data_IF_083103385339
#
_entry.id   IF_083103385339
#
_cell.length_a   1.000
_cell.length_b   1.000
_cell.length_c   1.000
_cell.angle_alpha   90.00
_cell.angle_beta   90.00
_cell.angle_gamma   90.00
#
_symmetry.space_group_name_H-M   'P 1'
#
loop_
_entity.id
_entity.type
_entity.pdbx_description
1 polymer ?
#
# COMPACT_ATOMS: atom_id res chain seq x y z
N UNK A 1 -30.65 -6.08 10.45
CA UNK A 1 -31.30 -4.85 10.43
C UNK A 1 -30.43 -3.48 10.95
N UNK A 2 -29.59 -3.49 11.87
CA UNK A 2 -28.57 -2.25 12.50
C UNK A 2 -27.82 -2.06 10.94
N UNK A 3 -27.04 -2.83 10.69
CA UNK A 3 -25.64 -2.81 10.14
C UNK A 3 -26.57 -2.32 8.70
N UNK A 4 -27.32 -2.71 8.54
CA UNK A 4 -28.47 -1.87 7.13
C UNK A 4 -28.79 -0.25 7.31
N UNK A 5 -29.35 0.06 8.46
CA UNK A 5 -28.84 1.56 9.37
C UNK A 5 -27.89 1.99 9.11
N UNK A 6 -27.08 1.42 9.48
CA UNK A 6 -25.88 2.38 9.29
C UNK A 6 -25.27 2.38 8.18
N UNK A 7 -25.11 1.61 7.21
CA UNK A 7 -24.94 1.86 5.70
C UNK A 7 -26.00 2.73 4.84
N UNK A 8 -27.22 2.82 4.92
CA UNK A 8 -28.16 3.83 4.93
C UNK A 8 -27.93 5.30 5.24
N UNK A 9 -27.82 5.46 6.34
CA UNK A 9 -27.33 6.85 7.00
C UNK A 9 -25.62 6.93 6.41
N UNK A 10 -24.67 6.05 6.31
CA UNK A 10 -23.40 6.60 5.80
C UNK A 10 -23.66 7.07 4.41
N UNK A 11 -24.12 6.52 3.51
CA UNK A 11 -24.45 6.77 1.87
C UNK A 11 -24.80 7.56 1.74
N UNK A 12 -26.36 7.84 2.57
CA UNK A 12 -26.98 9.26 1.92
C UNK A 12 -26.13 9.98 2.07
N UNK A 13 -25.20 10.26 3.57
CA UNK A 13 -23.81 11.42 3.87
C UNK A 13 -22.68 10.86 2.82
N UNK A 14 -22.86 10.49 1.89
CA UNK A 14 -21.32 9.96 1.31
C UNK A 14 -20.14 9.82 2.09
N UNK A 15 -19.98 9.28 3.20
CA UNK A 15 -19.24 9.43 3.91
C UNK A 15 -17.83 8.37 3.82
N UNK A 16 -18.21 7.70 2.98
CA UNK A 16 -17.36 6.68 2.29
C UNK A 16 -16.62 7.20 0.61
N UNK A 17 -15.71 6.45 0.34
CA UNK A 17 -15.43 6.58 -1.17
C UNK A 17 -16.09 5.80 -1.80
N UNK A 18 -16.71 6.46 -3.18
CA UNK A 18 -17.58 5.71 -4.03
C UNK A 18 -16.54 4.99 -5.26
N UNK A 19 -15.24 5.36 -5.33
CA UNK A 19 -14.22 4.46 -5.76
C UNK A 19 -14.24 3.10 -6.02
N UNK A 20 -14.56 2.45 -5.03
CA UNK A 20 -14.98 0.75 -4.97
C UNK A 20 -16.26 0.31 -5.21
N UNK A 21 -17.27 1.08 -6.49
CA UNK A 21 -18.41 0.26 -7.18
C UNK A 21 -19.38 -0.81 -6.58
N UNK A 22 -19.56 -0.48 -4.91
CA UNK A 22 -20.51 -1.55 -3.95
C UNK A 22 -19.45 -2.49 -3.25
N UNK A 23 -18.30 -2.92 -3.36
CA UNK A 23 -17.29 -3.77 -3.05
C UNK A 23 -16.86 -3.75 -1.95
N UNK A 24 -17.13 -2.00 -1.18
CA UNK A 24 -16.68 -1.93 0.17
C UNK A 24 -17.26 -2.38 1.16
N UNK A 25 -17.12 -3.50 1.62
CA UNK A 25 -18.88 -4.57 2.57
C UNK A 25 -18.18 -4.21 3.92
N UNK A 26 -17.14 -4.00 3.97
CA UNK A 26 -16.60 -3.39 5.45
C UNK A 26 -15.95 -2.41 6.12
N UNK A 27 -15.78 -1.51 4.98
CA UNK A 27 -15.26 -0.09 5.08
C UNK A 27 -16.32 0.48 5.24
N UNK A 28 -17.33 0.64 4.58
CA UNK A 28 -18.59 1.15 4.98
C UNK A 28 -19.71 1.36 6.35
N UNK A 29 -18.99 0.35 7.06
CA UNK A 29 -19.80 0.23 8.56
C UNK A 29 -18.73 1.06 9.31
N UNK A 30 -17.79 1.87 9.09
CA UNK A 30 -16.73 2.55 10.13
C UNK A 30 -17.17 3.53 11.14
N UNK A 31 -17.86 2.78 11.99
CA UNK A 31 -18.64 3.40 13.42
C UNK A 31 -17.98 5.04 13.59
N UNK A 32 -16.66 4.75 13.93
CA UNK A 32 -16.02 6.26 14.45
C UNK A 32 -16.28 7.53 13.24
N UNK A 33 -16.46 7.00 12.01
CA UNK A 33 -16.50 7.91 10.64
C UNK A 33 -18.21 8.75 10.60
N UNK A 34 -18.87 7.25 10.98
CA UNK A 34 -20.33 8.03 11.21
C UNK A 34 -20.72 8.94 12.32
N UNK A 35 -20.32 8.65 13.64
CA UNK A 35 -20.53 9.11 14.63
C UNK A 35 -19.74 10.12 14.52
N UNK A 36 -18.61 10.65 14.43
CA UNK A 36 -17.74 11.84 14.56
C UNK A 36 -18.60 12.94 13.50
N UNK A 37 -19.16 12.33 12.04
CA UNK A 37 -19.87 13.04 11.22
C UNK A 37 -21.38 13.70 11.97
N UNK A 38 -22.21 12.54 12.16
CA UNK A 38 -23.40 12.62 12.58
C UNK A 38 -23.86 13.58 13.73
N UNK A 39 -22.50 13.56 14.63
CA UNK A 39 -22.66 14.18 16.21
C UNK A 39 -22.47 15.68 15.40
N UNK A 40 -21.82 16.13 14.61
CA UNK A 40 -21.20 17.61 14.35
C UNK A 40 -21.94 17.98 13.74
N UNK A 41 -22.63 17.42 12.75
CA UNK A 41 -23.61 17.51 12.00
C UNK A 41 -24.66 18.17 12.56
N UNK A 42 -25.34 17.42 13.74
CA UNK A 42 -26.66 17.56 14.47
C UNK A 42 -26.43 18.54 15.63
N UNK A 43 -24.93 18.58 16.48
CA UNK A 43 -25.03 19.23 17.55
C UNK A 43 -23.81 20.14 18.22
N UNK A 44 -22.74 20.16 17.49
CA UNK A 44 -21.96 21.29 17.08
C UNK A 44 -22.43 22.78 16.79
N UNK A 45 -22.53 23.53 18.07
CA UNK A 45 -23.00 24.72 17.57
C UNK A 45 -21.68 25.29 16.38
N UNK A 46 -22.14 26.83 16.12
CA UNK A 46 -21.09 27.41 15.17
C UNK A 46 -19.61 27.93 16.17
N UNK A 47 -19.87 28.18 17.25
CA UNK A 47 -18.64 28.59 18.19
C UNK A 47 -17.61 27.26 18.87
N UNK A 48 -18.78 25.87 18.63
CA UNK A 48 -18.15 25.18 19.17
C UNK A 48 -17.21 24.07 18.88
N UNK A 49 -16.25 23.17 19.19
CA UNK A 49 -15.20 22.18 18.84
C UNK A 49 -15.56 21.20 19.21
N UNK A 50 -15.89 20.23 18.14
CA UNK A 50 -15.69 18.69 18.18
C UNK A 50 -14.54 17.90 18.20
N UNK A 51 -14.33 17.15 19.88
CA UNK A 51 -12.71 16.56 19.62
C UNK A 51 -12.91 15.16 19.31
N UNK A 52 -12.82 14.23 18.50
CA UNK A 52 -12.71 13.10 18.49
C UNK A 52 -11.65 12.52 18.04
N UNK A 53 -11.20 11.25 18.62
CA UNK A 53 -10.10 10.20 18.91
C UNK A 53 -10.34 9.37 17.88
N UNK A 54 -9.68 9.03 16.53
CA UNK A 54 -10.21 8.43 15.50
C UNK A 54 -8.31 7.53 15.12
N UNK A 55 -8.73 6.28 14.48
CA UNK A 55 -7.08 6.08 13.78
C UNK A 55 -6.94 7.06 12.89
N UNK A 56 -5.43 6.98 12.50
CA UNK A 56 -4.60 8.22 11.47
C UNK A 56 -5.25 7.98 10.59
N UNK A 57 -5.81 6.65 9.68
CA UNK A 57 -5.97 6.25 8.18
C UNK A 57 -7.21 7.22 7.71
N UNK A 58 -7.52 7.55 8.98
CA UNK A 58 -8.80 9.03 8.35
C UNK A 58 -8.66 9.97 7.37
N UNK A 59 -7.19 10.25 7.81
CA UNK A 59 -6.40 11.67 6.86
C UNK A 59 -6.19 11.27 5.32
N UNK A 60 -5.82 9.86 4.99
CA UNK A 60 -5.50 9.55 3.84
C UNK A 60 -6.05 8.56 3.07
N UNK A 61 -6.40 7.15 3.73
CA UNK A 61 -6.91 6.30 3.42
C UNK A 61 -8.18 6.51 2.48
N UNK A 62 -7.78 6.18 1.39
CA UNK A 62 -9.15 6.19 0.39
C UNK A 62 -10.71 6.11 0.70
N UNK A 63 -10.81 5.09 1.59
CA UNK A 63 -12.00 4.35 2.32
C UNK A 63 -12.76 5.50 2.66
N UNK A 64 -11.86 6.93 3.34
CA UNK A 64 -12.58 8.01 4.05
C UNK A 64 -12.77 9.34 3.56
N UNK A 65 -12.31 9.38 1.98
CA UNK A 65 -12.61 10.23 0.95
C UNK A 65 -13.53 11.10 1.10
N UNK A 66 -14.99 10.12 1.20
CA UNK A 66 -16.13 10.89 1.68
C UNK A 66 -16.30 11.94 3.01
N UNK A 67 -15.81 10.87 4.51
CA UNK A 67 -15.44 12.26 5.63
C UNK A 67 -14.79 12.97 5.31
N UNK A 68 -13.46 12.72 4.56
CA UNK A 68 -12.82 13.91 4.63
C UNK A 68 -13.12 15.45 4.06
N UNK A 69 -14.23 15.35 3.09
CA UNK A 69 -14.89 16.06 2.52
C UNK A 69 -15.96 17.04 3.60
N UNK A 70 -16.21 16.10 4.96
CA UNK A 70 -16.78 16.83 5.90
C UNK A 70 -17.95 17.13 5.88
N UNK A 71 -19.12 16.55 4.92
CA UNK A 71 -20.37 16.46 4.61
C UNK A 71 -20.85 16.87 5.78
N UNK A 72 -21.83 17.50 5.05
CA UNK A 72 -22.91 18.53 5.82
C UNK A 72 -24.54 18.11 5.63
N UNK A 73 -25.02 18.03 6.70
CA UNK A 73 -26.98 17.64 6.13
C UNK A 73 -27.56 18.80 6.08
N UNK A 74 -26.36 20.18 6.62
CA UNK A 74 -27.57 21.37 6.86
C UNK A 74 -26.46 22.07 6.48
N UNK A 75 -26.84 23.50 5.70
CA UNK A 75 -26.12 24.36 5.29
C UNK A 75 -25.13 24.80 5.79
N UNK A 76 -24.85 24.73 6.98
CA UNK A 76 -23.35 25.21 7.78
C UNK A 76 -22.89 24.19 7.24
N UNK A 77 -21.34 24.23 6.74
CA UNK A 77 -19.98 24.07 6.19
C UNK A 77 -19.17 23.26 7.33
N UNK A 78 -18.65 22.39 7.43
CA UNK A 78 -17.87 21.52 8.57
C UNK A 78 -16.30 21.49 8.30
N UNK A 79 -15.04 21.72 8.77
CA UNK A 79 -13.81 22.23 8.68
C UNK A 79 -12.92 21.31 9.72
N UNK A 80 -11.30 20.60 9.07
CA UNK A 80 -10.72 20.43 10.13
C UNK A 80 -10.24 21.52 10.67
N UNK A 81 -10.09 21.70 12.43
CA UNK A 81 -9.44 22.74 12.77
C UNK A 81 -8.12 22.46 13.10
N UNK A 82 -7.93 21.46 13.30
CA UNK A 82 -6.91 21.15 14.36
C UNK A 82 -6.22 18.94 14.63
N UNK A 83 -5.22 18.56 14.25
CA UNK A 83 -4.83 17.44 14.38
C UNK A 83 -4.00 17.58 15.49
N UNK A 84 -4.46 16.44 16.80
CA UNK A 84 -2.97 16.00 17.81
C UNK A 84 -2.61 14.60 17.32
N UNK A 85 -1.99 14.37 16.96
CA UNK A 85 -1.05 13.33 16.61
C UNK A 85 -0.62 12.48 17.83
N UNK A 86 -0.42 11.56 18.08
CA UNK A 86 -0.19 10.49 18.94
C UNK A 86 0.43 9.19 18.92
N UNK A 87 1.12 9.46 17.52
CA UNK A 87 1.31 8.12 16.94
C UNK A 87 2.75 8.04 17.65
N UNK A 88 3.38 8.80 18.25
CA UNK A 88 4.58 9.12 18.87
C UNK A 88 4.30 8.92 20.02
N UNK A 89 3.68 8.62 20.40
CA UNK A 89 3.35 9.12 23.00
C UNK A 89 3.66 8.13 23.18
N UNK A 90 4.10 6.63 22.55
CA UNK A 90 4.78 5.72 23.40
C UNK A 90 3.37 4.60 23.39
N UNK A 91 2.23 4.93 22.54
CA UNK A 91 1.31 3.63 22.48
C UNK A 91 0.20 4.33 23.85
N UNK A 92 -0.51 5.08 24.36
CA UNK A 92 -0.83 6.02 25.20
C UNK A 92 -2.44 4.79 24.96
N UNK A 93 -2.94 4.20 24.31
CA UNK A 93 -4.21 3.63 24.40
C UNK A 93 -3.68 1.89 24.13
N UNK A 94 -2.37 1.48 24.91
CA UNK A 94 -1.97 -0.18 25.38
C UNK A 94 -3.98 -0.56 26.04
N UNK A 95 -4.02 -2.19 25.14
CA UNK A 95 -3.31 -2.83 24.32
C UNK A 95 -3.92 -2.37 23.24
N UNK A 96 -4.36 -1.52 22.43
CA UNK A 96 -4.26 -0.72 21.08
C UNK A 96 -3.33 -0.73 20.34
N UNK A 97 -2.81 -1.44 19.66
CA UNK A 97 -1.73 -0.83 18.39
C UNK A 97 -1.87 -0.28 17.60
N UNK A 98 -2.81 0.31 17.35
CA UNK A 98 -3.38 1.05 16.37
C UNK A 98 -2.88 3.06 16.57
N UNK A 99 -2.62 3.29 15.05
CA UNK A 99 -1.83 5.05 15.94
C UNK A 99 -3.21 5.47 15.66
N UNK A 100 -3.99 6.71 16.65
CA UNK A 100 -4.91 6.87 16.79
C UNK A 100 -4.34 8.82 16.72
N UNK A 101 -5.38 9.89 16.03
CA UNK A 101 -4.74 11.18 16.35
C UNK A 101 -6.53 11.97 17.32
N UNK A 102 -6.41 12.53 17.59
CA UNK A 102 -7.41 13.98 18.21
C UNK A 102 -7.87 14.64 17.06
N UNK A 103 -8.93 14.50 16.04
CA UNK A 103 -9.09 15.52 15.44
C UNK A 103 -10.64 16.32 16.24
N UNK A 104 -10.21 17.70 15.66
CA UNK A 104 -11.00 18.94 16.24
C UNK A 104 -11.67 19.54 15.07
N UNK A 105 -12.86 19.40 15.00
CA UNK A 105 -14.27 19.85 13.90
C UNK A 105 -14.92 20.66 14.10
N UNK A 106 -14.64 22.00 13.44
CA UNK A 106 -15.90 23.31 13.82
C UNK A 106 -16.65 23.56 12.86
N UNK A 107 -17.23 24.48 12.77
CA UNK A 107 -18.13 24.65 11.75
C UNK A 107 -17.87 26.61 10.73
N UNK A 108 -17.03 26.87 11.33
CA UNK A 108 -16.26 28.16 10.83
C UNK A 108 -14.93 27.67 9.80
N UNK A 109 -14.61 28.65 8.93
CA UNK A 109 -13.15 27.83 7.47
C UNK A 109 -12.46 28.35 8.74
N UNK A 110 -11.34 26.98 9.07
CA UNK A 110 -10.12 27.46 9.87
C UNK A 110 -8.33 26.61 9.38
N UNK A 111 -7.55 27.77 9.40
CA UNK A 111 -6.60 26.95 8.77
C UNK A 111 -6.10 25.79 9.99
N UNK A 112 -5.97 24.83 8.94
CA UNK A 112 -5.63 23.84 10.33
C UNK A 112 -4.29 23.41 10.50
N UNK A 113 -4.42 23.13 12.16
CA UNK A 113 -3.13 22.73 12.69
C UNK A 113 -2.15 21.82 13.09
N UNK A 114 -1.38 21.17 13.14
CA UNK A 114 -0.56 20.04 13.72
C UNK A 114 -0.13 19.94 14.70
N UNK A 115 -0.16 19.39 15.74
CA UNK A 115 0.48 18.92 16.61
C UNK A 115 1.02 17.59 17.53
N UNK A 116 2.35 17.27 17.15
CA UNK A 116 2.71 16.12 17.56
C UNK A 116 2.70 15.31 19.17
N UNK A 117 2.53 14.48 19.52
CA UNK A 117 3.25 14.29 20.82
C UNK A 117 3.63 13.26 21.02
N UNK A 118 5.29 13.60 21.57
CA UNK A 118 6.38 12.72 21.23
C UNK A 118 7.08 12.37 23.08
N UNK A 119 6.75 10.92 22.91
CA UNK A 119 7.39 10.50 24.65
C UNK A 119 8.67 10.93 24.67
N UNK A 120 8.37 11.78 25.93
CA UNK A 120 9.47 11.86 26.88
C UNK A 120 9.88 11.08 28.19
N UNK A 121 9.60 9.89 28.30
CA UNK A 121 9.45 9.02 28.79
C UNK A 121 11.17 9.00 29.59
N UNK A 122 11.10 9.18 31.22
CA UNK A 122 12.60 9.27 32.14
C UNK A 122 13.00 7.65 31.64
N UNK A 123 14.00 6.99 32.00
CA UNK A 123 14.97 5.85 31.21
C UNK A 123 14.24 4.39 32.27
N UNK A 124 13.69 3.62 31.55
CA UNK A 124 13.02 2.18 32.60
C UNK A 124 11.34 2.30 32.53
N UNK A 125 10.85 3.80 32.50
CA UNK A 125 9.57 4.10 32.64
C UNK A 125 8.96 4.13 31.44
N UNK A 126 7.48 2.97 31.32
CA UNK A 126 6.53 2.83 30.41
C UNK A 126 5.10 3.27 29.90
N UNK A 127 4.57 3.30 29.00
CA UNK A 127 3.44 3.86 28.83
C UNK A 127 2.09 3.37 30.14
N UNK A 128 2.48 2.11 30.94
CA UNK A 128 1.34 2.30 31.61
C UNK A 128 1.72 2.82 32.98
N UNK A 129 3.10 2.82 33.17
CA UNK A 129 3.16 4.16 34.16
C UNK A 129 2.86 5.44 34.60
N UNK A 130 2.59 6.20 33.10
CA UNK A 130 1.88 6.83 32.67
C UNK A 130 0.15 7.24 32.81
N UNK A 131 0.10 6.31 32.13
CA UNK A 131 -1.38 6.19 32.49
C UNK A 131 -2.38 5.42 33.70
N UNK A 132 -1.45 5.73 34.48
CA UNK A 132 -1.98 5.20 35.84
C UNK A 132 -2.78 6.13 36.84
N UNK A 133 -1.93 7.71 35.82
CA UNK A 133 -2.50 9.03 36.31
C UNK A 133 -3.46 9.39 35.66
N UNK A 134 -4.80 10.19 36.41
CA UNK A 134 -6.13 10.20 36.24
C UNK A 134 -5.76 11.81 35.13
N UNK A 135 -5.13 12.50 35.28
CA UNK A 135 -5.43 14.21 34.85
C UNK A 135 -4.01 14.24 33.84
N UNK A 136 -4.45 15.21 32.57
CA UNK A 136 -3.45 15.58 31.91
C UNK A 136 -2.22 16.32 32.44
N UNK A 137 -2.37 17.55 33.53
CA UNK A 137 -1.72 17.94 34.45
C UNK A 137 -0.43 17.31 34.78
N UNK A 138 -0.62 16.00 34.88
CA UNK A 138 0.13 15.50 35.63
C UNK A 138 1.16 14.57 34.80
N UNK A 139 0.42 14.25 33.39
CA UNK A 139 1.82 13.79 32.57
C UNK A 139 1.94 14.41 31.58
N UNK A 140 1.18 15.90 31.62
CA UNK A 140 2.19 16.32 30.48
C UNK A 140 3.86 16.38 30.41
N UNK A 141 4.19 16.25 31.43
CA UNK A 141 5.47 16.49 31.49
C UNK A 141 6.60 15.86 30.94
N UNK A 142 5.91 14.51 30.35
CA UNK A 142 6.02 13.03 29.84
C UNK A 142 6.43 13.06 28.39
N UNK A 143 5.89 14.01 27.57
CA UNK A 143 5.30 14.23 26.23
C UNK A 143 5.97 15.84 25.95
N UNK A 144 7.01 15.83 25.01
CA UNK A 144 7.40 17.17 24.19
C UNK A 144 6.35 17.10 23.09
N UNK A 145 5.68 18.82 23.05
CA UNK A 145 5.61 19.02 21.57
C UNK A 145 6.30 19.46 20.38
N UNK A 146 5.24 18.99 19.36
CA UNK A 146 6.53 19.02 18.17
C UNK A 146 5.18 19.56 17.32
N UNK A 147 5.31 21.03 16.30
CA UNK A 147 4.29 21.92 15.46
C UNK A 147 4.78 21.03 13.99
N UNK A 148 3.47 20.88 13.49
CA UNK A 148 3.49 20.48 11.93
C UNK A 148 2.89 21.60 10.89
N UNK A 149 2.89 20.82 9.83
CA UNK A 149 1.87 21.70 9.03
C UNK A 149 1.13 19.99 8.72
N UNK A 150 0.04 20.53 8.23
CA UNK A 150 -0.93 19.71 7.86
C UNK A 150 -1.16 19.79 6.43
N UNK A 151 -1.09 19.66 5.42
CA UNK A 151 -0.95 19.65 3.84
C UNK A 151 -2.02 19.06 2.88
N UNK A 152 -2.62 19.06 2.17
CA UNK A 152 -3.09 18.11 0.94
C UNK A 152 -2.06 18.34 -0.01
N UNK A 153 -1.19 17.94 -0.88
CA UNK A 153 -0.05 17.88 -1.85
C UNK A 153 -0.90 18.05 -2.70
N UNK A 154 -2.26 17.53 -3.09
CA UNK A 154 -2.78 17.51 -4.64
C UNK A 154 -4.00 18.23 -4.12
N UNK A 155 -4.75 18.98 -5.78
CA UNK A 155 -6.03 19.62 -5.83
C UNK A 155 -6.88 18.34 -6.31
N UNK A 156 -6.52 17.38 -6.73
CA UNK A 156 -7.10 16.05 -7.20
C UNK A 156 -7.61 15.04 -5.94
N UNK A 157 -6.74 14.96 -4.69
CA UNK A 157 -6.99 14.14 -3.42
C UNK A 157 -7.23 15.33 -2.24
N UNK A 158 -8.08 14.81 -1.10
CA UNK A 158 -8.71 15.72 -0.27
C UNK A 158 -7.89 15.03 0.76
N UNK A 159 -6.71 13.92 0.40
CA UNK A 159 -5.15 13.07 1.56
C UNK A 159 -4.79 14.24 2.31
N UNK A 160 -4.50 14.22 3.55
CA UNK A 160 -3.82 15.26 4.29
C UNK A 160 -2.62 14.53 5.07
N UNK A 161 -1.41 15.00 3.94
CA UNK A 161 0.03 14.87 4.48
C UNK A 161 0.16 15.47 5.95
N UNK A 162 1.10 14.50 6.75
CA UNK A 162 1.29 14.85 8.01
C UNK A 162 3.05 15.34 8.13
N UNK A 163 3.31 16.68 8.20
CA UNK A 163 5.30 16.90 7.68
C UNK A 163 5.64 17.65 9.21
N UNK A 164 6.60 17.39 9.62
CA UNK A 164 7.58 17.76 10.59
C UNK A 164 8.59 17.73 10.41
N UNK A 165 9.46 19.37 10.69
CA UNK A 165 10.58 19.46 10.46
C UNK A 165 11.21 19.58 9.31
N UNK A 166 9.90 20.49 8.32
CA UNK A 166 10.21 20.37 6.94
C UNK A 166 10.15 21.83 6.58
N UNK A 167 11.03 22.45 5.49
CA UNK A 167 11.12 23.63 4.80
C UNK A 167 9.64 23.75 4.62
N UNK A 168 9.36 25.51 4.07
CA UNK A 168 8.48 25.54 2.81
C UNK A 168 8.94 25.28 1.64
N UNK A 169 10.03 24.64 0.80
CA UNK A 169 10.88 24.61 0.03
C UNK A 169 10.58 23.31 0.39
N UNK A 170 10.62 22.27 1.02
CA UNK A 170 10.02 20.89 1.21
C UNK A 170 9.10 20.87 1.09
N UNK A 171 7.77 21.14 1.48
CA UNK A 171 6.72 21.12 0.80
C UNK A 171 6.12 21.48 -0.44
N UNK A 172 6.75 22.39 -1.43
CA UNK A 172 6.57 22.57 -2.50
C UNK A 172 7.25 21.83 -3.27
N UNK A 173 8.24 21.23 -2.85
CA UNK A 173 8.55 19.61 -3.93
C UNK A 173 8.12 19.15 -3.58
N UNK A 174 7.40 18.59 -2.25
CA UNK A 174 6.39 17.43 -2.38
C UNK A 174 5.16 17.74 -3.15
N UNK A 175 4.96 18.79 -3.54
CA UNK A 175 3.73 18.93 -4.14
C UNK A 175 3.94 19.06 -5.64
N UNK A 176 5.38 19.45 -6.09
CA UNK A 176 5.62 19.04 -7.45
C UNK A 176 5.84 17.51 -8.05
N UNK A 177 5.80 16.53 -7.08
CA UNK A 177 5.50 15.19 -7.40
C UNK A 177 4.14 14.89 -7.40
N UNK A 178 3.19 15.70 -7.00
CA UNK A 178 1.59 15.48 -7.81
C UNK A 178 1.44 15.63 -9.13
N UNK A 179 1.08 14.95 -9.81
CA UNK A 179 0.66 14.93 -11.12
C UNK A 179 0.27 13.67 -11.74
N UNK A 180 0.38 13.76 -13.64
CA UNK A 180 -0.20 12.54 -14.11
C UNK A 180 0.80 12.07 -14.16
N UNK A 181 0.47 11.01 -13.82
CA UNK A 181 1.32 9.06 -13.97
C UNK A 181 1.04 8.02 -15.18
N UNK A 182 2.07 8.30 -16.16
CA UNK A 182 2.08 7.76 -16.99
C UNK A 182 1.72 6.11 -17.32
N UNK A 183 1.78 5.72 -16.13
CA UNK A 183 1.71 4.40 -15.69
C UNK A 183 0.88 3.92 -14.49
N UNK A 184 0.81 2.31 -14.68
CA UNK A 184 -0.35 1.43 -13.96
C UNK A 184 0.29 1.31 -12.52
N UNK A 185 0.35 1.33 -11.49
CA UNK A 185 0.37 0.26 -10.71
C UNK A 185 -0.31 -0.71 -10.51
N UNK A 186 0.09 -2.20 -10.30
CA UNK A 186 -0.55 -3.38 -9.80
C UNK A 186 -0.96 -4.37 -8.42
N UNK A 187 -1.49 -4.53 -7.85
CA UNK A 187 -1.44 -5.03 -6.72
C UNK A 187 -1.19 -6.97 -7.10
N UNK A 188 0.24 -7.33 -6.67
CA UNK A 188 0.51 -8.67 -7.13
C UNK A 188 -0.87 -9.76 -6.78
N UNK A 189 0.02 -10.93 -7.27
CA UNK A 189 -0.83 -11.76 -7.43
C UNK A 189 -1.71 -12.41 -6.10
N UNK A 190 -2.70 -12.72 -5.73
CA UNK A 190 -3.34 -12.90 -4.13
C UNK A 190 -3.87 -14.56 -4.63
N UNK A 191 -2.38 -15.70 -3.87
CA UNK A 191 -2.59 -16.91 -3.98
C UNK A 191 -3.25 -17.56 -2.68
N UNK A 192 -4.84 -17.62 -2.81
CA UNK A 192 -5.72 -18.14 -1.33
C UNK A 192 -6.30 -19.22 -1.47
N UNK A 193 -6.18 -20.09 -0.87
CA UNK A 193 -5.74 -20.32 0.73
C UNK A 193 -3.67 -20.64 0.16
N UNK A 194 -2.97 -19.48 1.26
CA UNK A 194 -1.81 -19.57 0.67
C UNK A 194 -1.26 -20.47 0.94
N UNK A 195 -1.59 -21.46 2.02
CA UNK A 195 -1.00 -22.76 2.89
C UNK A 195 -1.13 -24.14 1.30
N UNK A 196 -2.33 -24.02 0.25
CA UNK A 196 -2.73 -24.66 -0.91
C UNK A 196 -1.64 -24.47 -1.79
N UNK A 197 -1.83 -23.00 -2.28
CA UNK A 197 -1.19 -22.23 -3.01
C UNK A 197 0.40 -22.30 -3.53
N UNK A 198 1.26 -22.34 -2.42
CA UNK A 198 2.34 -21.44 -2.04
C UNK A 198 3.37 -22.80 -1.79
N UNK A 199 4.37 -23.08 -1.77
CA UNK A 199 5.30 -24.03 -1.88
C UNK A 199 6.91 -23.60 -1.33
N UNK A 200 7.83 -24.33 -0.54
CA UNK A 200 9.16 -24.41 -0.55
C UNK A 200 9.35 -25.40 -1.31
N UNK A 201 10.64 -25.24 -1.75
CA UNK A 201 11.17 -26.04 -2.77
C UNK A 201 12.63 -26.82 -1.99
N UNK A 202 12.90 -28.10 -2.12
CA UNK A 202 14.16 -29.04 -1.48
C UNK A 202 15.32 -29.14 -2.39
N UNK A 203 16.20 -29.38 -1.65
CA UNK A 203 17.26 -29.72 -2.45
C UNK A 203 17.37 -30.45 -3.68
N UNK A 204 16.50 -31.98 -3.23
CA UNK A 204 16.40 -32.71 -3.46
C UNK A 204 15.45 -32.35 -5.18
N UNK A 205 14.91 -30.72 -5.17
CA UNK A 205 14.15 -30.83 -6.42
C UNK A 205 12.87 -30.80 -5.79
N UNK A 206 11.79 -31.74 -5.09
CA UNK A 206 10.34 -31.92 -4.26
C UNK A 206 9.80 -30.58 -3.77
N UNK A 207 9.02 -30.35 -3.40
CA UNK A 207 8.26 -29.43 -3.18
C UNK A 207 7.39 -29.56 -1.86
N UNK A 208 7.27 -28.42 -0.98
CA UNK A 208 6.28 -29.13 0.25
C UNK A 208 5.26 -27.87 0.17
N UNK A 209 4.13 -28.15 0.86
CA UNK A 209 3.08 -27.36 0.59
C UNK A 209 3.30 -26.22 1.61
N UNK A 210 2.96 -25.23 2.34
CA UNK A 210 2.86 -24.08 3.72
C UNK A 210 2.14 -24.69 4.12
N UNK A 211 3.14 -25.18 5.53
CA UNK A 211 2.17 -25.43 7.01
C UNK A 211 2.79 -24.10 8.02
N UNK A 212 1.44 -23.60 7.99
CA UNK A 212 1.77 -22.39 8.73
C UNK A 212 0.37 -22.43 10.70
N UNK A 213 0.91 -22.56 11.25
CA UNK A 213 0.00 -22.31 12.89
C UNK A 213 -0.76 -20.75 12.71
N UNK A 214 -1.83 -21.89 12.93
CA UNK A 214 -2.93 -20.61 13.76
C UNK A 214 -3.98 -19.89 12.31
N UNK A 215 -3.37 -20.45 10.83
CA UNK A 215 -4.21 -20.43 10.11
C UNK A 215 -5.79 -20.76 10.38
N UNK A 216 -6.66 -20.15 9.70
CA UNK A 216 -8.59 -20.76 9.26
C UNK A 216 -8.12 -21.80 8.85
N UNK A 217 -7.74 -22.30 7.64
CA UNK A 217 -7.98 -23.26 6.63
C UNK A 217 -6.78 -23.92 6.66
N UNK A 218 -6.98 -25.09 7.37
CA UNK A 218 -5.84 -26.12 7.50
C UNK A 218 -5.81 -26.98 6.47
N UNK A 219 -5.09 -26.75 5.55
CA UNK A 219 -5.14 -27.70 4.21
C UNK A 219 -4.09 -29.44 4.66
N UNK A 220 -4.26 -30.17 3.49
CA UNK A 220 -3.72 -31.08 3.59
C UNK A 220 -2.21 -30.95 3.46
N UNK A 221 -1.14 -31.74 4.19
CA UNK A 221 0.39 -31.44 4.33
C UNK A 221 0.99 -32.30 3.59
N UNK A 222 2.03 -31.86 2.69
CA UNK A 222 2.63 -32.99 1.65
C UNK A 222 4.03 -32.28 1.85
N UNK A 223 5.38 -33.26 2.29
CA UNK A 223 6.30 -33.08 1.99
C UNK A 223 7.18 -32.93 0.76
N UNK A 224 6.89 -34.30 0.20
CA UNK A 224 7.67 -34.67 -0.85
C UNK A 224 6.57 -34.09 -2.23
N UNK A 225 6.35 -33.20 -2.86
CA UNK A 225 5.31 -33.32 -3.87
C UNK A 225 6.68 -33.31 -5.06
N UNK A 226 6.35 -33.62 -6.21
CA UNK A 226 6.81 -33.21 -7.55
C UNK A 226 5.91 -33.23 -8.62
N UNK A 227 6.29 -32.07 -9.41
CA UNK A 227 5.52 -31.36 -10.08
C UNK A 227 6.43 -31.15 -11.58
N UNK A 228 5.09 -30.77 -12.48
CA UNK A 228 5.65 -30.88 -13.79
C UNK A 228 6.41 -29.41 -13.70
N UNK A 229 7.20 -29.05 -15.24
CA UNK A 229 8.45 -27.90 -14.91
C UNK A 229 7.05 -27.02 -15.48
N UNK A 230 7.46 -25.70 -15.22
CA UNK A 230 6.93 -24.68 -15.72
C UNK A 230 5.06 -24.12 -15.13
N UNK A 231 4.67 -25.15 -14.51
CA UNK A 231 3.37 -24.59 -14.20
C UNK A 231 3.53 -24.24 -12.41
N UNK A 232 4.78 -24.36 -11.77
CA UNK A 232 5.41 -23.51 -10.49
C UNK A 232 6.03 -22.33 -10.88
N UNK A 233 6.01 -21.34 -10.18
CA UNK A 233 6.87 -20.24 -10.77
C UNK A 233 7.35 -19.66 -9.12
N UNK A 234 8.45 -19.03 -9.41
CA UNK A 234 9.36 -18.07 -7.90
C UNK A 234 7.86 -16.80 -7.81
N UNK A 235 8.22 -16.80 -6.20
CA UNK A 235 7.19 -15.53 -6.04
C UNK A 235 7.92 -14.58 -5.37
N UNK A 236 8.04 -13.06 -5.91
CA UNK A 236 8.22 -12.23 -5.24
C UNK A 236 7.56 -11.76 -4.10
N UNK A 237 7.92 -11.55 -3.05
CA UNK A 237 7.29 -11.24 -1.60
C UNK A 237 7.95 -9.90 -1.31
N UNK A 238 7.06 -9.24 -1.09
CA UNK A 238 7.61 -7.74 -0.10
C UNK A 238 8.77 -7.66 0.13
N UNK A 239 8.95 -8.61 1.32
CA UNK A 239 9.97 -8.34 2.23
C UNK A 239 11.73 -8.97 1.43
N UNK A 240 11.25 -8.79 0.32
CA UNK A 240 12.60 -9.52 -0.55
C UNK A 240 12.32 -8.21 -1.65
N UNK A 241 11.75 -7.43 -1.64
CA UNK A 241 12.01 -5.87 -2.41
C UNK A 241 12.54 -5.28 -1.40
N UNK A 242 14.50 -4.69 -2.22
CA UNK A 242 14.96 -3.57 -1.87
C UNK A 242 15.09 -2.52 -2.80
N UNK A 243 15.62 -1.64 -2.38
CA UNK A 243 16.11 -0.53 -2.82
C UNK A 243 17.36 -0.91 -4.02
N UNK A 244 16.98 -1.04 -5.28
CA UNK A 244 17.73 -1.51 -6.70
C UNK A 244 18.07 -2.93 -6.49
N UNK A 245 17.15 -3.70 -5.67
CA UNK A 245 17.43 -5.15 -5.58
C UNK A 245 16.56 -6.25 -4.89
N UNK A 246 16.77 -6.97 -5.21
CA UNK A 246 15.75 -8.36 -4.51
C UNK A 246 16.68 -9.18 -4.15
N UNK A 247 16.37 -9.29 -2.38
CA UNK A 247 17.09 -9.76 -1.37
C UNK A 247 16.39 -11.04 -1.74
N UNK A 248 17.67 -11.82 -0.51
CA UNK A 248 17.57 -12.99 -0.22
C UNK A 248 16.90 -14.32 -1.28
N UNK A 249 17.82 -13.98 -2.65
CA UNK A 249 16.86 -15.07 -3.62
C UNK A 249 16.82 -16.22 -3.93
N UNK A 250 18.30 -16.68 -3.24
CA UNK A 250 18.29 -18.22 -2.56
C UNK A 250 17.04 -19.30 -1.29
N UNK A 251 16.34 -18.15 -1.45
CA UNK A 251 14.72 -18.43 -0.22
C UNK A 251 13.92 -17.74 -0.16
N UNK A 252 13.75 -18.23 -1.72
CA UNK A 252 12.49 -17.95 -2.41
C UNK A 252 11.65 -18.71 -2.40
N UNK A 253 10.32 -18.67 -2.48
CA UNK A 253 9.10 -19.51 -2.54
C UNK A 253 8.66 -19.28 -3.87
N UNK A 254 7.67 -20.87 -3.95
CA UNK A 254 6.98 -21.06 -5.71
C UNK A 254 5.62 -21.01 -5.06
N UNK A 255 5.39 -20.65 -6.07
CA UNK A 255 3.18 -21.07 -6.77
C UNK A 255 3.04 -21.41 -7.46
N UNK A 256 1.68 -22.01 -7.44
CA UNK A 256 0.79 -22.12 -8.16
C UNK A 256 0.76 -21.52 -9.23
N UNK A 257 0.94 -21.25 -10.40
CA UNK A 257 0.00 -19.98 -11.60
C UNK A 257 -0.57 -20.93 -12.82
N UNK A 258 -2.14 -21.03 -12.64
CA UNK A 258 -2.47 -22.06 -14.07
C UNK A 258 -3.26 -20.99 -15.17
N UNK A 259 -1.94 -20.22 -15.10
CA UNK A 259 -2.86 -19.08 -16.37
C UNK A 259 -1.56 -19.29 -17.37
N UNK A 260 -2.41 -19.03 -19.00
CA UNK A 260 -1.31 -18.68 -20.07
C UNK A 260 -0.71 -17.37 -20.45
N UNK A 261 -0.17 -17.06 -21.09
CA UNK A 261 0.42 -15.35 -21.40
C UNK A 261 -0.82 -14.57 -21.76
N UNK A 262 -2.11 -14.97 -21.91
CA UNK A 262 -2.66 -13.75 -21.84
C UNK A 262 -3.78 -13.70 -21.02
N UNK A 263 -3.41 -14.45 -20.02
CA UNK A 263 -3.47 -14.25 -18.13
C UNK A 263 -5.04 -14.85 -18.54
N UNK A 264 -5.44 -16.53 -19.68
CA UNK A 264 -6.44 -16.95 -19.28
C UNK A 264 -6.15 -18.09 -18.74
N UNK A 265 -7.14 -18.70 -18.07
CA UNK A 265 -6.93 -20.13 -16.78
C UNK A 265 -6.92 -21.49 -17.88
N UNK A 266 -5.90 -21.57 -17.71
CA UNK A 266 -5.18 -23.13 -18.09
C UNK A 266 -6.71 -24.25 -17.57
N UNK A 267 -8.05 -24.81 -18.72
CA UNK A 267 -8.74 -25.71 -18.01
C UNK A 267 -8.45 -27.02 -17.64
N UNK A 268 -9.24 -27.73 -16.97
CA UNK A 268 -9.65 -28.95 -16.11
C UNK A 268 -8.76 -29.90 -17.01
N UNK A 269 -9.71 -30.02 -17.98
CA UNK A 269 -8.77 -31.20 -19.20
C UNK A 269 -7.47 -30.74 -19.60
N UNK A 270 -6.96 -29.59 -19.94
CA UNK A 270 -5.63 -29.21 -20.51
C UNK A 270 -4.85 -29.40 -18.87
N UNK A 271 -5.49 -29.06 -17.66
CA UNK A 271 -4.36 -29.39 -16.87
C UNK A 271 -4.29 -30.76 -16.49
N UNK A 272 -5.25 -31.56 -16.26
CA UNK A 272 -5.23 -32.87 -16.67
C UNK A 272 -4.20 -33.50 -17.39
N UNK A 273 -3.93 -33.20 -18.82
CA UNK A 273 -3.35 -33.73 -19.78
C UNK A 273 -1.81 -33.11 -19.88
N UNK A 274 -1.88 -32.20 -19.21
CA UNK A 274 -0.33 -31.60 -19.13
C UNK A 274 0.41 -31.75 -17.84
N UNK A 275 -0.31 -31.60 -17.10
CA UNK A 275 0.03 -31.38 -15.50
C UNK A 275 -0.77 -32.38 -14.66
N UNK A 276 -1.15 -33.53 -14.91
CA UNK A 276 -1.83 -34.60 -13.96
C UNK A 276 -1.35 -34.49 -12.60
N UNK A 277 -0.05 -34.44 -12.22
CA UNK A 277 0.68 -34.58 -10.44
C UNK A 277 -0.34 -32.83 -10.00
N UNK A 278 0.00 -31.57 -10.50
CA UNK A 278 -0.41 -30.58 -9.87
C UNK A 278 -2.24 -31.01 -9.87
N UNK A 279 -2.77 -31.63 -10.54
CA UNK A 279 -4.26 -31.22 -10.66
C UNK A 279 -4.64 -32.51 -9.23
N UNK A 280 -3.72 -33.93 -9.55
CA UNK A 280 -4.19 -34.41 -8.13
C UNK A 280 -3.98 -33.77 -6.91
N UNK A 281 -2.62 -33.44 -6.39
CA UNK A 281 -2.88 -32.13 -5.88
C UNK A 281 -3.83 -31.38 -5.57
N UNK A 282 -4.44 -30.59 -6.44
CA UNK A 282 -5.13 -29.30 -5.99
C UNK A 282 -6.62 -30.39 -5.89
N UNK A 283 -6.84 -31.28 -6.24
CA UNK A 283 -8.20 -32.07 -6.10
C UNK A 283 -8.41 -32.77 -4.34
N UNK A 284 -6.79 -33.21 -4.03
CA UNK A 284 -6.78 -33.52 -2.58
C UNK A 284 -6.66 -32.29 -1.58
N UNK A 285 -6.67 -30.73 -2.33
CA UNK A 285 -7.04 -29.57 -1.56
C UNK A 285 -8.39 -28.77 -1.62
N UNK A 286 -9.41 -29.52 -2.91
CA UNK A 286 -10.38 -29.08 -3.16
C UNK A 286 -11.13 -28.38 -2.21
N UNK A 287 -11.66 -29.40 -1.01
CA UNK A 287 -12.21 -28.73 -0.01
C UNK A 287 -11.76 -27.52 0.93
N UNK A 288 -11.02 -27.37 0.76
CA UNK A 288 -9.94 -25.93 1.43
C UNK A 288 -9.45 -25.21 0.29
N UNK A 289 -9.91 -24.83 -0.75
CA UNK A 289 -10.02 -23.74 -1.95
C UNK A 289 -11.49 -23.20 -1.50
N UNK A 290 -12.50 -23.86 -1.77
CA UNK A 290 -13.83 -24.43 -1.40
C UNK A 290 -14.67 -23.46 -0.40
N UNK A 291 -13.41 -23.48 0.88
CA UNK A 291 -13.82 -22.91 2.26
C UNK A 291 -13.36 -21.21 2.02
N UNK A 292 -12.87 -20.32 0.87
CA UNK A 292 -13.24 -19.43 0.60
C UNK A 292 -13.83 -18.60 0.63
N UNK A 293 -14.03 -17.53 0.76
CA UNK A 293 -14.83 -16.53 0.72
C UNK A 293 -15.44 -16.22 -0.58
N UNK A 294 -16.77 -15.97 -0.39
CA UNK A 294 -17.67 -16.06 -2.05
C UNK A 294 -17.41 -14.53 -2.50
N UNK A 295 -16.81 -13.55 -1.77
CA UNK A 295 -15.81 -12.21 -2.29
C UNK A 295 -14.84 -13.00 -3.01
N UNK A 296 -13.60 -13.68 -2.04
CA UNK A 296 -13.04 -13.96 -3.17
C UNK A 296 -12.98 -14.88 -4.55
N UNK A 297 -13.87 -15.83 -3.99
CA UNK A 297 -14.43 -16.62 -5.83
C UNK A 297 -14.40 -15.51 -6.57
N UNK A 298 -15.39 -14.52 -6.19
CA UNK A 298 -15.95 -13.92 -7.44
C UNK A 298 -14.62 -12.79 -7.53
N UNK A 299 -13.90 -12.85 -7.18
CA UNK A 299 -12.40 -11.75 -7.54
C UNK A 299 -11.97 -12.73 -8.33
N UNK A 300 -11.94 -13.64 -8.17
CA UNK A 300 -10.81 -14.42 -9.46
C UNK A 300 -11.25 -14.76 -10.89
N UNK A 301 -10.24 -14.84 -11.45
CA UNK A 301 -10.40 -14.36 -12.91
C UNK A 301 -10.50 -16.18 -13.55
N UNK A 302 -11.53 -16.67 -14.28
CA UNK A 302 -11.57 -17.81 -14.67
C UNK A 302 -12.64 -18.34 -13.97
N UNK A 303 -13.42 -19.91 -14.35
CA UNK A 303 -14.60 -20.45 -14.08
C UNK A 303 -14.01 -21.42 -12.96
N UNK A 304 -12.54 -21.99 -13.00
CA UNK A 304 -12.13 -23.36 -12.40
C UNK A 304 -12.16 -23.06 -10.75
N UNK A 305 -11.95 -24.12 -10.16
CA UNK A 305 -12.19 -23.95 -8.66
C UNK A 305 -11.12 -23.51 -8.07
N UNK A 306 -10.04 -23.14 -8.91
CA UNK A 306 -8.55 -23.08 -7.98
C UNK A 306 -8.11 -22.12 -9.19
N UNK A 307 -8.88 -21.15 -9.54
CA UNK A 307 -8.89 -19.71 -10.23
C UNK A 307 -8.27 -18.88 -8.92
N UNK A 308 -7.10 -18.14 -9.25
CA UNK A 308 -6.62 -17.00 -8.51
C UNK A 308 -6.96 -15.57 -8.99
N UNK A 309 -7.28 -14.83 -8.09
CA UNK A 309 -7.33 -13.28 -8.02
C UNK A 309 -6.29 -12.46 -8.14
N UNK A 310 -6.39 -11.09 -8.62
CA UNK A 310 -5.72 -9.96 -9.07
C UNK A 310 -4.43 -10.07 -10.30
N UNK A 311 -5.22 -11.54 -11.06
CA UNK A 311 -4.43 -12.03 -11.82
C UNK A 311 -5.06 -11.09 -13.32
N UNK A 312 -4.18 -10.82 -14.30
CA UNK A 312 -4.35 -9.86 -15.92
C UNK A 312 -3.11 -10.07 -16.83
N UNK A 313 -3.39 -9.51 -17.90
CA UNK A 313 -2.11 -9.61 -18.72
C UNK A 313 -0.74 -8.96 -18.22
N UNK A 314 -1.27 -7.77 -17.62
CA UNK A 314 -0.13 -7.26 -16.81
C UNK A 314 0.65 -8.51 -15.69
N UNK A 315 0.01 -9.24 -15.49
CA UNK A 315 1.25 -10.44 -14.46
C UNK A 315 2.26 -11.25 -15.57
N UNK A 316 1.61 -11.15 -16.64
CA UNK A 316 2.47 -11.92 -17.60
C UNK A 316 3.60 -11.16 -18.35
N UNK A 317 4.77 -10.72 -17.64
CA UNK A 317 5.70 -9.76 -18.35
C UNK A 317 7.14 -10.07 -18.80
N UNK A 318 7.97 -9.27 -19.44
CA UNK A 318 9.12 -9.54 -19.55
C UNK A 318 10.01 -8.41 -18.27
N UNK A 319 9.67 -7.21 -18.33
CA UNK A 319 9.95 -6.33 -17.34
C UNK A 319 8.98 -6.06 -16.52
N UNK A 320 9.68 -5.37 -15.53
CA UNK A 320 8.67 -4.74 -14.86
C UNK A 320 9.64 -3.83 -13.50
N UNK A 321 8.80 -2.92 -12.67
CA UNK A 321 9.66 -2.70 -11.36
C UNK A 321 8.52 -2.99 -10.17
N UNK A 322 8.89 -3.63 -9.10
CA UNK A 322 7.91 -4.14 -7.98
C UNK A 322 8.73 -3.21 -6.41
N UNK A 323 7.71 -2.21 -6.37
CA UNK A 323 8.31 -1.68 -4.85
C UNK A 323 7.24 -2.48 -3.31
N UNK A 324 7.20 -2.13 -2.55
CA UNK A 324 6.46 -2.38 -1.08
C UNK A 324 5.51 -1.37 -0.99
N UNK A 325 4.58 -1.64 -0.59
CA UNK A 325 3.10 -1.38 -0.02
C UNK A 325 3.27 -0.57 1.46
N UNK A 326 4.21 -0.87 2.13
CA UNK A 326 4.18 -0.98 3.84
C UNK A 326 5.25 -0.86 4.34
N UNK A 327 5.32 -0.08 5.30
CA UNK A 327 6.88 0.55 5.99
C UNK A 327 7.91 0.92 5.83
N UNK A 328 7.98 0.88 4.01
CA UNK A 328 9.27 1.36 3.86
C UNK A 328 9.20 1.63 2.17
N UNK A 329 8.89 2.68 1.35
CA UNK A 329 8.57 2.77 0.17
C UNK A 329 9.82 2.67 -0.62
N UNK A 330 10.50 1.45 -1.20
CA UNK A 330 11.75 0.87 -1.91
C UNK A 330 11.35 -0.07 -3.44
N UNK A 331 11.73 0.47 -4.33
CA UNK A 331 11.26 -0.79 -5.28
C UNK A 331 13.06 -1.19 -6.03
N UNK A 332 12.36 -2.30 -6.70
CA UNK A 332 13.44 -3.19 -7.38
C UNK A 332 12.67 -3.53 -8.85
N UNK A 333 14.02 -3.45 -9.76
CA UNK A 333 13.93 -3.72 -11.33
C UNK A 333 13.77 -5.60 -11.45
N UNK A 334 12.89 -6.21 -12.45
CA UNK A 334 12.46 -6.90 -12.42
C UNK A 334 12.68 -7.41 -14.19
N UNK A 335 13.82 -8.49 -13.96
CA UNK A 335 13.70 -8.90 -15.37
C UNK A 335 13.97 -10.33 -15.48
N UNK A 336 12.32 -10.27 -15.81
CA UNK A 336 11.70 -11.86 -16.20
C UNK A 336 11.81 -12.67 -17.42
N UNK A 337 13.21 -12.25 -17.98
CA UNK A 337 13.64 -12.93 -19.47
C UNK A 337 13.97 -14.51 -18.74
N UNK A 338 14.70 -14.48 -18.08
CA UNK A 338 14.61 -15.78 -17.43
C UNK A 338 14.14 -16.75 -16.32
N UNK A 339 13.88 -15.96 -14.66
CA UNK A 339 12.84 -16.20 -13.94
C UNK A 339 11.54 -16.56 -13.53
N UNK A 340 10.70 -16.07 -14.47
CA UNK A 340 9.63 -16.16 -14.73
C UNK A 340 8.89 -15.70 -13.46
N UNK A 341 9.76 -14.46 -12.27
CA UNK A 341 9.11 -14.49 -11.03
C UNK A 341 7.39 -14.07 -11.00
N UNK A 342 6.85 -14.03 -10.28
CA UNK A 342 5.71 -13.20 -10.01
C UNK A 342 5.24 -12.58 -8.58
N UNK A 343 5.20 -11.29 -8.68
CA UNK A 343 4.94 -10.61 -7.65
C UNK A 343 3.43 -10.60 -7.04
N UNK A 344 3.62 -10.97 -5.23
CA UNK A 344 1.97 -11.51 -4.76
C UNK A 344 1.84 -10.11 -4.08
N UNK A 345 0.44 -10.61 -3.61
CA UNK A 345 -0.49 -9.31 -3.04
C UNK A 345 0.51 -8.27 -2.16
N UNK A 346 1.65 -8.37 -1.30
CA UNK A 346 2.06 -7.48 -0.65
C UNK A 346 3.23 -6.91 -1.46
N UNK A 347 3.67 -7.11 -2.84
CA UNK A 347 4.45 -6.85 -3.64
C UNK A 347 3.87 -6.38 -4.97
N UNK A 348 3.56 -4.89 -4.66
CA UNK A 348 2.66 -4.22 -5.98
C UNK A 348 3.69 -4.16 -6.76
N UNK A 349 3.96 -4.33 -8.09
CA UNK A 349 4.23 -3.99 -9.64
C UNK A 349 4.34 -2.48 -10.76
N UNK A 350 4.70 -2.39 -11.49
CA UNK A 350 4.49 -1.85 -12.82
C UNK A 350 5.14 -2.89 -13.93
N UNK A 351 4.36 -3.28 -14.66
CA UNK A 351 4.76 -3.89 -15.72
C UNK A 351 4.19 -3.39 -17.43
N UNK A 352 3.30 -2.46 -17.05
CA UNK A 352 2.84 -1.63 -18.23
C UNK A 352 2.51 -0.64 -17.98
N UNK A 353 2.62 0.45 -19.23
CA UNK A 353 1.96 1.60 -19.38
C UNK A 353 0.51 2.01 -18.39
N UNK A 354 0.10 3.42 -18.76
CA UNK A 354 -1.34 3.24 -18.16
C UNK A 354 -2.33 2.79 -19.35
N UNK A 355 -1.64 2.88 -20.83
CA UNK A 355 -2.14 2.04 -21.92
C UNK A 355 -2.53 0.62 -22.52
N UNK A 356 -1.67 0.51 -20.84
CA UNK A 356 -1.53 -1.13 -21.35
C UNK A 356 -0.02 -1.57 -21.83
N UNK A 357 0.43 -0.98 -22.67
CA UNK A 357 1.82 -1.41 -23.31
C UNK A 357 2.75 -1.86 -22.24
N UNK A 358 3.73 -3.14 -22.24
CA UNK A 358 4.51 -3.75 -21.73
C UNK A 358 5.82 -2.96 -21.17
N UNK A 359 6.57 -2.85 -20.76
CA UNK A 359 7.80 -2.05 -20.28
C UNK A 359 8.49 -2.51 -21.40
N UNK A 360 9.57 -1.51 -21.73
CA UNK A 360 11.04 -1.81 -21.85
C UNK A 360 11.94 -2.00 -20.84
N UNK A 361 13.43 -2.81 -20.80
CA UNK A 361 14.27 -2.66 -20.01
C UNK A 361 14.23 -1.75 -19.25
N UNK A 362 14.60 -0.23 -20.33
CA UNK A 362 15.03 0.75 -19.98
C UNK A 362 14.00 1.56 -19.30
N UNK A 363 12.71 1.41 -19.54
CA UNK A 363 11.64 2.26 -19.05
C UNK A 363 11.58 1.76 -17.52
N UNK A 364 11.80 0.33 -17.41
CA UNK A 364 11.55 -0.32 -16.32
C UNK A 364 12.97 0.23 -14.78
N UNK A 365 13.81 0.39 -15.77
CA UNK A 365 14.70 0.87 -14.75
C UNK A 365 14.70 2.40 -14.56
N UNK A 366 14.12 3.12 -15.78
CA UNK A 366 14.01 4.40 -15.39
C UNK A 366 12.86 4.34 -14.13
N UNK A 367 11.69 3.54 -13.87
CA UNK A 367 10.83 3.81 -12.95
C UNK A 367 11.50 3.21 -11.58
N UNK A 368 12.69 1.89 -11.52
CA UNK A 368 12.88 1.94 -10.26
C UNK A 368 13.99 2.58 -9.67
N UNK A 369 14.16 3.99 -10.75
CA UNK A 369 15.22 5.04 -10.02
C UNK A 369 14.27 6.36 -9.59
N UNK A 370 13.02 6.59 -10.50
CA UNK A 370 12.34 7.29 -9.60
C UNK A 370 11.69 6.56 -8.57
N UNK A 371 11.16 5.64 -8.57
CA UNK A 371 10.76 5.02 -7.12
C UNK A 371 11.47 4.95 -6.22
N UNK A 372 12.84 5.76 -6.19
CA UNK A 372 13.87 4.92 -5.23
C UNK A 372 14.64 6.57 -5.01
N UNK A 373 13.86 7.81 -4.89
CA UNK A 373 14.60 9.05 -4.74
C UNK A 373 13.73 9.01 -3.26
N UNK A 374 14.71 9.85 -2.59
CA UNK A 374 14.30 10.51 -0.82
C UNK A 374 12.79 11.17 -0.85
N UNK A 375 12.96 11.82 -1.84
CA UNK A 375 11.09 12.39 -1.57
C UNK A 375 10.10 11.82 -1.73
N UNK A 376 10.22 11.00 -3.02
CA UNK A 376 9.34 9.65 -3.24
C UNK A 376 8.90 9.39 -1.46
N UNK A 377 9.96 8.34 -0.72
CA UNK A 377 10.18 7.89 0.34
C UNK A 377 9.53 8.93 1.23
N UNK A 378 9.71 9.80 1.55
CA UNK A 378 9.55 11.23 2.23
C UNK A 378 7.53 11.13 2.38
N UNK A 379 7.13 11.73 0.52
CA UNK A 379 5.82 11.69 0.42
C UNK A 379 5.01 10.41 0.57
N UNK A 380 5.37 8.98 0.63
CA UNK A 380 4.98 7.92 1.04
C UNK A 380 4.46 8.30 2.59
N UNK A 381 5.56 8.46 3.24
CA UNK A 381 5.41 8.40 5.14
C UNK A 381 4.89 9.59 5.09
N UNK A 382 4.65 10.69 4.98
CA UNK A 382 4.09 11.72 5.05
C UNK A 382 2.80 11.94 4.69
N UNK A 383 1.83 11.19 3.64
CA UNK A 383 0.85 11.05 3.48
C UNK A 383 0.13 9.55 3.51
N UNK A 384 0.72 8.85 3.54
CA UNK A 384 -0.19 7.74 4.15
C UNK A 384 0.68 7.29 5.54
N UNK A 385 -0.54 5.97 6.11
CA UNK A 385 -0.17 4.92 7.17
C UNK A 385 0.97 4.26 7.16
N UNK A 386 1.84 3.92 7.83
CA UNK A 386 2.83 2.91 7.34
C UNK A 386 2.38 1.66 7.96
N UNK A 387 1.20 1.52 7.61
CA UNK A 387 0.72 -0.20 7.80
C UNK A 387 0.53 -0.53 6.69
N UNK A 388 0.47 0.94 5.50
CA UNK A 388 -0.47 0.40 3.95
C UNK A 388 -0.46 2.05 3.37
N UNK A 389 0.57 1.75 1.81
CA UNK A 389 0.88 3.04 1.19
C UNK A 389 -0.73 2.23 0.51
N UNK A 390 -1.30 3.52 -0.61
CA UNK A 390 -2.09 3.15 -1.29
C UNK A 390 -1.42 2.84 -2.46
N UNK A 391 -1.45 2.25 -3.79
CA UNK A 391 -0.69 1.58 -5.18
C UNK A 391 -1.15 2.63 -6.33
N UNK A 392 -2.57 3.07 -5.51
CA UNK A 392 -2.84 4.89 -6.60
C UNK A 392 -2.59 5.87 -6.27
N UNK A 393 -1.45 6.06 -6.40
CA UNK A 393 -0.65 6.82 -5.86
C UNK A 393 -0.80 8.18 -7.39
N UNK A 394 -1.13 9.32 -6.93
CA UNK A 394 -0.52 10.21 -7.80
C UNK A 394 0.16 11.01 -7.92
N UNK A 395 1.37 10.23 -8.38
CA UNK A 395 2.69 11.11 -8.30
C UNK A 395 2.89 10.90 -10.17
N UNK A 396 3.52 12.29 -10.42
CA UNK A 396 4.06 12.57 -11.48
C UNK A 396 4.93 11.49 -12.29
N UNK A 397 4.74 11.18 -13.06
CA UNK A 397 5.71 9.89 -13.32
C UNK A 397 5.72 10.13 -15.18
N UNK A 398 6.54 11.00 -15.63
CA UNK A 398 6.53 11.04 -17.11
C UNK A 398 6.33 9.88 -17.77
N UNK A 399 5.97 9.41 -19.03
CA UNK A 399 6.67 8.24 -20.00
C UNK A 399 8.22 8.47 -20.08
N UNK A 400 8.63 7.36 -20.56
CA UNK A 400 9.74 7.51 -20.97
C UNK A 400 10.20 7.68 -22.10
N UNK A 401 10.45 8.39 -22.14
CA UNK A 401 10.86 9.30 -24.35
C UNK A 401 12.18 9.50 -24.40
N UNK A 402 13.29 8.78 -23.39
CA UNK A 402 14.45 8.47 -24.01
C UNK A 402 15.49 10.06 -24.05
N UNK A 403 14.64 11.05 -23.08
CA UNK A 403 15.51 12.60 -23.35
C UNK A 403 16.81 12.16 -23.03
N UNK A 404 17.48 13.28 -22.48
CA UNK A 404 18.80 13.12 -21.96
C UNK A 404 18.85 12.72 -20.31
N UNK A 405 18.00 13.62 -19.84
CA UNK A 405 17.61 13.27 -18.21
C UNK A 405 17.41 11.76 -17.84
N UNK A 406 15.85 11.22 -18.20
CA UNK A 406 16.28 9.70 -18.32
C UNK A 406 17.34 8.82 -18.91
N UNK A 407 17.75 9.40 -19.75
CA UNK A 407 19.26 8.54 -20.31
C UNK A 407 20.03 8.85 -19.14
N UNK A 408 20.18 9.79 -18.33
CA UNK A 408 21.15 9.29 -17.55
C UNK A 408 20.76 9.01 -16.24
N UNK A 409 19.32 9.01 -15.94
CA UNK A 409 18.86 7.94 -14.69
C UNK A 409 19.01 6.37 -14.91
N UNK A 410 18.35 6.01 -16.35
CA UNK A 410 19.13 4.47 -16.62
C UNK A 410 20.15 4.23 -16.48
N UNK A 411 21.35 4.93 -17.02
CA UNK A 411 22.53 4.24 -16.48
C UNK A 411 23.34 4.50 -14.90
N UNK A 412 22.88 5.83 -14.22
CA UNK A 412 23.07 5.79 -12.48
C UNK A 412 22.10 4.19 -11.74
N UNK A 413 21.16 3.73 -12.24
CA UNK A 413 20.18 2.71 -12.08
C UNK A 413 20.86 1.68 -12.36
N UNK A 414 21.84 1.38 -13.34
CA UNK A 414 22.34 0.28 -14.31
C UNK A 414 23.37 0.22 -13.22
N UNK A 415 24.00 1.23 -12.97
CA UNK A 415 25.07 1.07 -11.83
C UNK A 415 24.35 0.62 -10.44
N UNK A 416 23.63 1.29 -9.69
CA UNK A 416 23.24 0.86 -9.05
C UNK A 416 22.52 -0.45 -8.75
N UNK A 417 22.22 -0.86 -9.82
CA UNK A 417 21.74 -2.22 -9.66
C UNK A 417 23.18 -3.37 -10.08
N UNK A 418 24.26 -2.78 -9.79
CA UNK A 418 25.47 -3.86 -10.23
C UNK A 418 25.90 -3.83 -8.49
N UNK A 419 25.54 -2.76 -8.15
CA UNK A 419 26.46 -2.34 -6.60
C UNK A 419 26.18 -2.65 -5.20
N UNK A 420 26.89 -3.54 -4.78
CA UNK A 420 26.31 -4.22 -3.27
C UNK A 420 26.75 -3.34 -2.15
N UNK A 421 26.83 -1.82 -2.21
CA UNK A 421 26.95 -0.29 -1.36
C UNK A 421 25.94 0.12 -1.65
N UNK A 422 25.11 -0.13 0.14
CA UNK A 422 24.10 0.45 0.36
C UNK A 422 24.58 2.22 0.36
N UNK A 423 25.64 2.71 0.76
CA UNK A 423 25.38 4.19 0.63
C UNK A 423 25.92 4.53 -0.48
N UNK A 424 26.40 3.81 -1.77
CA UNK A 424 26.66 4.19 -3.20
C UNK A 424 25.37 4.21 -3.89
N UNK A 425 24.19 3.57 -3.35
CA UNK A 425 22.76 3.55 -3.54
C UNK A 425 21.76 4.67 -3.27
N UNK A 426 22.10 5.22 -2.04
CA UNK A 426 21.82 6.69 -1.83
C UNK A 426 22.41 7.35 -1.73
N UNK A 427 23.33 7.35 -2.79
CA UNK A 427 23.65 8.74 -2.73
C UNK A 427 23.39 8.87 -4.74
N UNK A 428 23.31 7.57 -5.50
CA UNK A 428 22.94 7.30 -7.10
C UNK A 428 21.27 8.02 -6.57
N UNK A 429 20.33 7.32 -5.61
CA UNK A 429 19.02 8.15 -5.80
C UNK A 429 19.18 9.47 -5.35
N UNK A 430 19.63 10.53 -4.58
CA UNK A 430 19.51 11.42 -4.67
C UNK A 430 20.22 12.29 -6.01
N UNK A 431 20.92 11.58 -6.75
CA UNK A 431 21.27 12.42 -8.03
C UNK A 431 20.35 11.83 -9.36
N UNK A 432 19.51 10.74 -9.02
CA UNK A 432 18.54 10.61 -9.87
C UNK A 432 17.42 11.75 -9.33
N UNK A 433 17.10 12.26 -7.94
CA UNK A 433 16.28 12.64 -7.57
C UNK A 433 16.39 14.97 -8.20
N UNK A 434 17.74 15.02 -8.39
CA UNK A 434 17.98 16.12 -8.56
C UNK A 434 17.63 15.80 -10.42
N UNK A 435 18.42 15.24 -11.40
CA UNK A 435 18.05 14.67 -12.61
C UNK A 435 16.44 14.63 -12.76
N UNK A 436 15.47 14.09 -11.83
CA UNK A 436 14.44 14.04 -12.16
C UNK A 436 13.44 15.60 -11.73
N UNK A 437 14.24 16.57 -11.39
CA UNK A 437 13.61 17.78 -11.17
C UNK A 437 13.84 18.27 -12.28
N UNK A 438 15.55 18.43 -12.65
CA UNK A 438 15.33 19.41 -13.91
C UNK A 438 14.85 19.11 -14.87
N UNK A 439 14.84 17.51 -15.52
CA UNK A 439 13.41 17.12 -16.39
C UNK A 439 12.27 18.21 -16.24
N UNK A 440 11.31 17.98 -15.13
CA UNK A 440 10.60 18.97 -14.69
C UNK A 440 10.47 19.90 -15.18
N UNK A 441 11.56 20.63 -14.79
CA UNK A 441 12.00 22.14 -14.96
C UNK A 441 11.72 22.38 -16.46
N UNK A 442 12.28 21.46 -17.40
CA UNK A 442 12.72 21.36 -18.63
C UNK A 442 11.04 21.38 -19.79
N UNK A 443 10.52 20.78 -18.65
CA UNK A 443 8.99 19.94 -19.10
C UNK A 443 8.04 21.33 -19.13
N UNK A 444 8.40 22.51 -18.54
CA UNK A 444 7.67 23.56 -17.82
C UNK A 444 6.81 22.85 -16.70
N UNK A 445 7.39 22.27 -16.21
CA UNK A 445 6.23 21.40 -15.41
C UNK A 445 7.03 21.72 -13.41
N UNK A 446 8.44 22.27 -13.61
CA UNK A 446 8.46 22.12 -12.44
C UNK A 446 8.47 23.63 -12.26
N UNK A 447 9.26 24.24 -11.30
CA UNK A 447 8.78 25.64 -10.12
C UNK A 447 8.33 26.58 -11.10
#
# INVERSE_FOLDING_TARGET
>A
MYANKIKNVAGERELFSKKNKGLGGGINLNLAALISNVTADNWLSNEGVQAFLMPDTFLNSDSYEGWRNFPSTKENSMFLARIDDWSNSGSPFKPVQEKFLTYFIVKNPYSSTLVKYNKKFPKGMNILDINSNKSWRDVKKYFSKEKGLLVQLSDSSNRFSRIYNATLDDVEKLKLLYGQNDYKPRQGVELTPREVYVFEKDDDGTYRNLDIKGTKIKPNHFEKLKFEKNIIRPLLQSKQIGAFSIKNRDNIQYGFYPYDEKADIIPMEALADKYPAMLNYLLEQKEFIDKQSERSKTMSRGSEFYALSKVGSYTSFKYAVAFRDNTKMVASFIDNSKDGMIPVKHAPFISVDKNGIPLTKDEAKYLTGVMNMPIVNTYFKTTYSDRSFSINFDMMIPKYKKNKFQKEIVKLVTFALNSNNENEKKEISKQIEVLYFDMLDEMGKGR
#
